data_IF_150346281590
#
_entry.id   IF_150346281590
#
_cell.length_a   1.000
_cell.length_b   1.000
_cell.length_c   1.000
_cell.angle_alpha   90.00
_cell.angle_beta   90.00
_cell.angle_gamma   90.00
#
_symmetry.space_group_name_H-M   'P 1'
#
loop_
_entity.id
_entity.type
_entity.pdbx_description
1 polymer ?
#
# COMPACT_ATOMS: atom_id res chain seq x y z
N UNK A 1 38.79 -33.90 10.49
CA UNK A 1 37.24 -33.37 9.21
C UNK A 1 36.24 -32.76 10.10
N UNK A 2 36.23 -33.19 11.18
CA UNK A 2 35.09 -32.11 12.49
C UNK A 2 34.70 -30.81 11.66
N UNK A 3 35.63 -30.26 11.56
CA UNK A 3 35.97 -28.49 11.67
C UNK A 3 35.03 -28.23 9.93
N UNK A 4 35.44 -29.09 8.90
CA UNK A 4 35.08 -28.53 7.57
C UNK A 4 33.04 -28.74 7.47
N UNK A 5 32.45 -30.19 8.48
CA UNK A 5 31.30 -30.63 8.42
C UNK A 5 30.16 -29.18 9.40
N UNK A 6 30.92 -28.89 10.46
CA UNK A 6 30.55 -27.53 11.43
C UNK A 6 30.14 -25.92 10.45
N UNK A 7 31.20 -25.82 9.68
CA UNK A 7 31.02 -24.96 8.34
C UNK A 7 29.86 -24.95 7.25
N UNK A 8 29.89 -26.24 6.84
CA UNK A 8 28.76 -27.01 6.06
C UNK A 8 27.04 -26.65 6.60
N UNK A 9 27.30 -27.32 7.54
CA UNK A 9 25.89 -26.79 7.93
C UNK A 9 25.55 -25.83 8.78
N UNK A 10 26.59 -24.69 8.92
CA UNK A 10 26.28 -23.29 9.17
C UNK A 10 25.92 -22.76 8.06
N UNK A 11 26.48 -23.15 6.62
CA UNK A 11 26.08 -22.20 5.36
C UNK A 11 25.12 -23.10 5.65
N UNK A 12 24.57 -24.27 5.30
CA UNK A 12 23.25 -24.68 5.09
C UNK A 12 21.93 -23.87 6.09
N UNK A 13 22.59 -23.82 7.26
CA UNK A 13 21.18 -22.91 8.40
C UNK A 13 20.80 -21.89 7.82
N UNK A 14 21.91 -20.40 7.05
CA UNK A 14 21.68 -19.55 6.52
C UNK A 14 20.67 -19.34 5.36
N UNK A 15 20.22 -20.63 4.93
CA UNK A 15 19.58 -20.51 3.54
C UNK A 15 18.36 -20.67 3.86
N UNK A 16 18.18 -20.80 5.14
CA UNK A 16 16.13 -21.26 5.84
C UNK A 16 15.85 -19.86 6.31
N UNK A 17 16.56 -19.13 5.97
CA UNK A 17 16.03 -17.53 6.97
C UNK A 17 15.73 -16.23 5.32
N UNK A 18 15.73 -16.66 4.66
CA UNK A 18 15.90 -15.73 3.31
C UNK A 18 14.17 -16.23 2.21
N UNK A 19 13.05 -16.45 2.78
CA UNK A 19 12.09 -16.14 2.34
C UNK A 19 10.88 -16.28 3.42
N UNK A 20 10.97 -15.30 3.62
CA UNK A 20 9.94 -15.02 4.73
C UNK A 20 8.33 -14.06 3.36
N UNK A 21 7.32 -15.02 3.90
CA UNK A 21 6.44 -13.98 3.00
C UNK A 21 5.97 -13.32 4.35
N UNK A 22 6.62 -12.18 4.59
CA UNK A 22 6.84 -11.06 5.39
C UNK A 22 5.87 -9.99 4.54
N UNK A 23 5.67 -9.10 5.25
CA UNK A 23 5.37 -7.22 4.39
C UNK A 23 6.64 -6.99 4.29
N UNK A 24 6.68 -6.24 3.15
CA UNK A 24 7.35 -5.93 2.37
C UNK A 24 6.86 -4.43 2.35
N UNK A 25 7.94 -3.78 3.44
CA UNK A 25 7.77 -1.87 3.41
C UNK A 25 8.44 -1.27 2.43
N UNK A 26 7.77 -0.02 1.96
CA UNK A 26 8.35 1.21 0.78
C UNK A 26 7.94 2.79 1.35
N UNK A 27 9.04 3.40 1.34
CA UNK A 27 8.88 4.41 1.79
C UNK A 27 9.59 5.46 1.13
N UNK A 28 9.09 6.43 0.56
CA UNK A 28 9.31 7.26 -0.55
C UNK A 28 9.49 8.93 -0.02
N UNK A 29 9.99 9.97 0.12
CA UNK A 29 9.55 11.16 0.70
C UNK A 29 9.21 11.62 0.15
N UNK A 30 8.86 12.23 -1.23
CA UNK A 30 8.40 12.83 -2.23
C UNK A 30 8.16 11.99 -3.67
N UNK A 31 7.59 12.41 -4.97
CA UNK A 31 7.68 11.78 -6.00
C UNK A 31 8.80 11.73 -6.71
N UNK A 32 9.78 12.41 -7.05
CA UNK A 32 10.94 12.52 -7.11
C UNK A 32 11.61 10.98 -6.93
N UNK A 33 11.75 11.25 -5.07
CA UNK A 33 12.82 9.71 -4.98
C UNK A 33 11.38 8.52 -5.54
N UNK A 34 10.55 8.49 -5.66
CA UNK A 34 9.33 7.64 -6.24
C UNK A 34 10.14 7.36 -7.54
N UNK A 35 10.26 8.42 -8.14
CA UNK A 35 10.13 8.42 -10.15
C UNK A 35 11.65 7.64 -10.20
N UNK A 36 12.40 7.92 -8.96
CA UNK A 36 14.21 7.23 -9.25
C UNK A 36 13.87 5.85 -9.44
N UNK A 37 13.15 5.14 -9.02
CA UNK A 37 12.91 3.42 -8.81
C UNK A 37 12.93 2.73 -9.75
N UNK A 38 14.21 2.20 -10.35
CA UNK A 38 14.95 2.02 -11.56
C UNK A 38 14.06 0.32 -11.84
N UNK A 39 13.72 -0.39 -11.23
CA UNK A 39 13.07 -1.68 -11.03
C UNK A 39 11.39 -1.22 -10.75
N UNK A 40 10.63 -1.40 -11.75
CA UNK A 40 9.41 -0.96 -12.30
C UNK A 40 8.32 -2.08 -11.71
N UNK A 41 9.17 -3.50 -11.35
CA UNK A 41 8.03 -4.02 -10.68
C UNK A 41 7.95 -3.95 -9.25
N UNK A 42 8.62 -3.26 -8.26
CA UNK A 42 8.97 -2.52 -6.83
C UNK A 42 7.72 -1.40 -7.06
N UNK A 43 7.29 -1.15 -7.92
CA UNK A 43 6.22 0.29 -8.07
C UNK A 43 4.80 -0.56 -8.30
N UNK A 44 4.37 -1.54 -8.99
CA UNK A 44 3.49 -2.47 -9.37
C UNK A 44 2.03 -2.38 -8.20
N UNK A 45 2.69 -2.30 -7.40
CA UNK A 45 1.86 -1.80 -5.80
C UNK A 45 0.93 -0.74 -5.51
N UNK A 46 1.49 0.54 -5.84
CA UNK A 46 1.11 1.42 -5.73
C UNK A 46 -0.32 1.95 -7.10
N UNK A 47 -0.85 2.88 -6.63
CA UNK A 47 -1.88 2.86 -7.07
C UNK A 47 -1.56 4.38 -8.35
N UNK A 48 -2.08 4.41 -9.30
CA UNK A 48 -2.04 5.30 -10.31
C UNK A 48 -2.31 6.55 -9.87
N UNK A 49 -2.56 6.93 -8.63
CA UNK A 49 -2.93 8.48 -8.21
C UNK A 49 -1.60 9.27 -7.79
N UNK A 50 -0.83 8.71 -7.97
CA UNK A 50 0.98 9.61 -7.07
C UNK A 50 1.08 10.54 -7.98
N UNK A 51 0.65 11.76 -7.58
CA UNK A 51 1.57 13.02 -8.54
C UNK A 51 2.53 13.75 -8.22
N UNK A 52 3.43 14.61 -8.89
CA UNK A 52 4.41 15.31 -8.82
C UNK A 52 4.19 16.40 -7.72
N UNK A 53 2.95 16.29 -7.05
CA UNK A 53 3.01 17.22 -5.40
C UNK A 53 2.71 15.90 -4.34
N UNK A 54 3.07 14.92 -5.01
CA UNK A 54 3.30 13.50 -3.57
C UNK A 54 3.99 13.64 -2.58
N UNK A 55 3.99 13.21 -1.78
CA UNK A 55 5.33 13.35 -0.66
C UNK A 55 4.63 12.42 0.72
N UNK A 56 5.77 12.28 1.24
CA UNK A 56 5.27 10.78 2.61
C UNK A 56 4.05 9.41 1.58
N UNK A 57 5.18 9.26 0.34
CA UNK A 57 4.41 8.01 0.18
C UNK A 57 4.90 6.96 0.54
N UNK A 58 3.98 5.84 1.38
CA UNK A 58 4.02 4.79 2.05
C UNK A 58 3.44 3.46 0.86
N UNK A 59 4.00 2.54 1.03
CA UNK A 59 3.70 1.09 1.13
C UNK A 59 3.93 0.08 1.51
N UNK A 60 3.30 -0.91 1.94
CA UNK A 60 2.97 -2.43 3.18
C UNK A 60 2.29 -3.33 1.85
N UNK A 61 3.65 -4.22 1.33
CA UNK A 61 2.49 -5.21 0.70
C UNK A 61 2.87 -6.63 1.12
N UNK A 62 1.69 -7.15 0.41
CA UNK A 62 1.91 -8.82 1.30
C UNK A 62 1.86 -9.62 -0.21
N UNK A 63 3.15 -9.92 -0.44
CA UNK A 63 3.38 -10.74 -1.62
C UNK A 63 1.98 -11.48 -1.95
N UNK A 64 1.03 -11.26 -3.65
CA UNK A 64 0.04 -12.10 -3.86
C UNK A 64 -1.55 -12.17 -3.20
N UNK A 65 -1.26 -10.93 -2.10
CA UNK A 65 -2.20 -10.95 -1.18
C UNK A 65 -3.38 -9.50 -1.37
N UNK A 66 -2.55 -8.42 -0.59
CA UNK A 66 -2.92 -7.23 -0.67
C UNK A 66 -1.63 -6.04 -0.48
N UNK A 67 -2.10 -4.74 -1.05
CA UNK A 67 -1.16 -3.87 -0.57
C UNK A 67 -1.94 -2.73 -0.17
N UNK A 68 -1.12 -2.00 1.30
CA UNK A 68 -2.10 -0.82 1.77
C UNK A 68 -0.94 0.20 1.04
N UNK A 69 -1.65 1.02 0.46
CA UNK A 69 -0.69 2.63 0.53
C UNK A 69 -1.48 4.14 1.09
N UNK A 70 0.04 4.47 1.55
CA UNK A 70 -0.93 6.20 2.09
C UNK A 70 0.08 7.24 1.07
N UNK A 71 -0.51 8.14 0.80
CA UNK A 71 -0.19 9.03 0.00
C UNK A 71 -0.27 10.60 0.38
N UNK A 72 0.46 10.98 1.05
CA UNK A 72 0.10 13.30 0.92
C UNK A 72 0.33 13.81 0.08
N UNK A 73 -0.36 14.25 -0.22
CA UNK A 73 -0.06 15.76 -1.53
C UNK A 73 -0.20 17.13 -0.69
N UNK A 74 0.22 18.01 -1.27
CA UNK A 74 0.83 19.20 -1.17
C UNK A 74 -0.68 20.26 -1.08
N UNK A 75 -1.19 19.74 -2.83
CA UNK A 75 -2.08 20.58 -3.01
C UNK A 75 -3.62 19.78 -2.95
N UNK A 76 -4.68 20.07 -2.10
CA UNK A 76 -5.62 19.89 -2.19
C UNK A 76 -6.91 19.33 -3.66
N UNK A 77 -6.45 20.43 -4.45
CA UNK A 77 -7.01 20.76 -5.84
C UNK A 77 -6.13 19.05 -6.50
N UNK A 78 -5.52 18.57 -6.30
CA UNK A 78 -5.08 17.33 -6.60
C UNK A 78 -5.87 16.17 -6.58
N UNK A 79 -6.40 15.98 -5.05
CA UNK A 79 -6.79 14.97 -4.92
C UNK A 79 -8.06 15.42 -5.09
N UNK A 80 -9.21 16.45 -4.88
CA UNK A 80 -10.14 16.91 -5.83
C UNK A 80 -10.45 15.97 -7.06
N UNK A 81 -9.31 16.77 -8.03
CA UNK A 81 -9.33 16.00 -9.14
C UNK A 81 -9.14 14.72 -9.26
N UNK A 82 -8.55 14.12 -8.81
CA UNK A 82 -8.52 12.41 -8.80
C UNK A 82 -9.90 11.75 -8.20
N UNK A 83 -10.51 12.46 -7.13
CA UNK A 83 -12.27 12.19 -6.57
C UNK A 83 -12.86 12.69 -7.67
N UNK A 84 -12.81 13.31 -8.63
CA UNK A 84 -14.15 13.85 -9.37
C UNK A 84 -13.98 12.66 -10.64
N UNK A 85 -13.14 12.39 -10.86
CA UNK A 85 -12.62 11.50 -12.36
C UNK A 85 -13.51 9.87 -11.60
N UNK A 86 -13.15 9.64 -10.88
CA UNK A 86 -13.82 7.99 -10.40
C UNK A 86 -15.34 8.08 -9.69
N UNK A 87 -15.65 6.77 -10.00
CA UNK A 87 -17.23 6.33 -9.28
C UNK A 87 -17.25 6.60 -7.86
N UNK A 88 -17.84 6.92 -7.49
CA UNK A 88 -17.91 7.15 -5.40
C UNK A 88 -18.54 6.12 -5.01
N UNK A 89 -18.16 5.49 -4.32
CA UNK A 89 -18.69 4.25 -3.53
C UNK A 89 -18.70 4.54 -2.31
N UNK A 90 -19.98 3.45 -1.24
CA UNK A 90 -20.08 3.44 -0.18
C UNK A 90 -18.94 2.99 0.85
N UNK A 91 -18.86 4.21 1.69
CA UNK A 91 -17.40 3.46 2.69
C UNK A 91 -18.15 2.22 3.34
N UNK A 92 -19.04 1.66 3.60
CA UNK A 92 -19.32 0.05 4.00
C UNK A 92 -18.51 -1.27 3.49
N UNK A 93 -18.49 -0.62 1.98
CA UNK A 93 -17.96 -1.43 0.89
C UNK A 93 -16.09 -1.38 1.35
N UNK A 94 -15.55 -0.02 1.35
CA UNK A 94 -13.91 -0.07 1.59
C UNK A 94 -13.74 -0.82 3.08
N UNK A 95 -15.07 -0.55 4.26
CA UNK A 95 -14.60 -1.27 5.14
C UNK A 95 -14.93 -2.79 5.12
N UNK A 96 -15.60 -3.17 4.63
CA UNK A 96 -15.93 -5.02 4.14
C UNK A 96 -14.31 -5.02 3.34
N UNK A 97 -13.97 -5.07 2.33
CA UNK A 97 -12.66 -4.98 1.87
C UNK A 97 -11.11 -4.93 2.91
N UNK A 98 -11.27 -3.78 4.00
CA UNK A 98 -10.55 -4.14 4.76
C UNK A 98 -10.42 -4.59 5.87
N UNK A 99 -11.42 -5.02 6.37
CA UNK A 99 -11.44 -5.91 7.46
C UNK A 99 -11.25 -7.62 6.89
N UNK A 100 -11.48 -7.82 5.86
CA UNK A 100 -11.06 -9.01 5.04
C UNK A 100 -9.14 -8.88 5.18
N UNK A 101 -9.10 -8.04 5.19
CA UNK A 101 -7.19 -8.06 5.53
C UNK A 101 -6.68 -7.43 6.39
N UNK A 102 -7.80 -7.16 7.87
CA UNK A 102 -7.38 -6.61 8.80
C UNK A 102 -6.00 -7.25 9.30
N UNK A 103 -5.64 -8.64 9.82
CA UNK A 103 -4.47 -8.86 9.94
C UNK A 103 -2.86 -8.99 9.50
N UNK A 104 -3.13 -8.14 8.07
CA UNK A 104 -2.43 -7.53 7.60
C UNK A 104 -2.21 -5.76 7.68
N UNK A 105 -3.17 -5.34 7.98
CA UNK A 105 -3.73 -3.92 7.71
C UNK A 105 -1.96 -3.31 9.33
N UNK A 106 -1.21 -2.48 8.16
CA UNK A 106 0.13 -1.68 8.79
C UNK A 106 -0.86 -0.64 9.81
N UNK A 107 -0.02 -0.90 11.43
CA UNK A 107 0.05 0.20 12.09
C UNK A 107 -0.81 1.28 11.68
N UNK A 108 -0.20 2.11 11.14
CA UNK A 108 -0.16 3.63 10.15
C UNK A 108 -1.61 4.16 9.70
N UNK A 109 -1.75 3.08 9.00
CA UNK A 109 -3.51 2.41 8.44
C UNK A 109 -4.21 3.33 9.05
N UNK A 110 -5.55 3.85 8.50
CA UNK A 110 -6.45 4.61 9.17
C UNK A 110 -7.34 4.09 9.81
N UNK A 111 -7.88 3.24 11.22
CA UNK A 111 -9.01 3.24 11.44
C UNK A 111 -10.13 3.69 11.31
N UNK A 112 -11.04 2.41 10.42
CA UNK A 112 -12.18 3.50 9.45
C UNK A 112 -13.79 2.91 9.96
N UNK A 113 -14.22 4.16 11.16
CA UNK A 113 -15.37 4.51 11.40
C UNK A 113 -16.28 4.84 10.41
N UNK A 114 -16.90 3.71 9.91
CA UNK A 114 -18.02 4.21 8.90
C UNK A 114 -19.11 5.02 9.14
N UNK A 115 -19.71 4.92 10.27
CA UNK A 115 -20.55 6.08 10.78
C UNK A 115 -19.87 7.61 10.45
N UNK A 116 -18.63 7.73 10.46
CA UNK A 116 -18.43 8.81 9.83
C UNK A 116 -18.33 9.89 8.76
N UNK A 117 -19.38 10.51 8.55
CA UNK A 117 -19.68 11.42 7.39
C UNK A 117 -18.28 12.15 6.20
N UNK A 118 -17.61 11.79 6.94
CA UNK A 118 -16.54 12.85 6.44
C UNK A 118 -15.16 11.97 5.06
N UNK A 119 -15.56 10.56 5.28
CA UNK A 119 -15.24 10.05 4.21
C UNK A 119 -15.63 10.43 3.04
N UNK A 120 -14.86 9.67 2.12
CA UNK A 120 -15.35 9.76 0.72
C UNK A 120 -14.66 8.10 0.19
N UNK A 121 -14.73 7.54 -1.00
CA UNK A 121 -14.23 6.30 -1.38
C UNK A 121 -14.31 6.05 -3.14
N UNK A 122 -13.76 5.79 -3.61
CA UNK A 122 -13.48 5.96 -4.81
C UNK A 122 -12.66 4.13 -5.16
N UNK A 123 -13.34 3.88 -6.04
CA UNK A 123 -12.48 2.66 -6.86
C UNK A 123 -11.91 3.33 -7.83
N UNK A 124 -10.57 2.78 -7.85
CA UNK A 124 -9.68 3.32 -9.25
C UNK A 124 -9.69 2.63 -10.78
N UNK A 125 -9.78 0.77 -9.97
CA UNK A 125 -10.21 -0.34 -10.73
C UNK A 125 -10.39 -0.99 -9.93
N UNK A 126 -11.19 -2.25 -10.40
CA UNK A 126 -11.71 -3.65 -10.11
C UNK A 126 -11.03 -4.18 -8.65
N UNK A 127 -9.20 -4.04 -8.95
CA UNK A 127 -9.19 -4.56 -7.57
C UNK A 127 -8.53 -3.27 -6.07
N UNK A 128 -8.29 -2.44 -6.82
CA UNK A 128 -7.42 -0.71 -5.83
C UNK A 128 -9.22 -0.36 -5.64
N UNK A 129 -9.19 0.22 -4.61
CA UNK A 129 -10.20 0.78 -3.49
C UNK A 129 -9.06 1.96 -3.17
N UNK A 130 -9.74 3.99 -3.05
CA UNK A 130 -9.31 4.39 -2.20
C UNK A 130 -10.58 4.96 -1.71
N UNK A 131 -9.32 5.77 -0.19
CA UNK A 131 -10.29 6.52 0.83
C UNK A 131 -9.59 8.21 1.02
N UNK A 132 -10.19 8.91 1.32
CA UNK A 132 -9.63 9.99 1.64
C UNK A 132 -11.05 10.65 2.41
N UNK A 133 -10.24 11.40 3.80
CA UNK A 133 -11.06 12.30 4.74
C UNK A 133 -11.10 13.39 3.82
N UNK A 134 -12.42 14.22 4.11
CA UNK A 134 -12.24 15.37 3.39
C UNK A 134 -11.89 17.01 3.27
N UNK A 135 -11.02 16.50 4.72
CA UNK A 135 -10.22 18.14 5.40
C UNK A 135 -8.70 17.89 5.02
N UNK A 136 -8.37 16.22 4.65
CA UNK A 136 -7.42 15.69 4.79
C UNK A 136 -6.80 16.24 3.42
N UNK A 137 -5.31 16.38 3.44
CA UNK A 137 -4.52 16.46 2.24
C UNK A 137 -3.75 14.97 1.99
N UNK A 138 -4.73 13.60 2.14
CA UNK A 138 -4.11 12.39 2.50
C UNK A 138 -4.97 11.07 1.46
N UNK A 139 -4.88 10.28 1.14
CA UNK A 139 -5.23 9.65 0.36
C UNK A 139 -4.58 7.81 0.98
N UNK A 140 -5.43 6.92 1.10
CA UNK A 140 -5.17 5.81 2.09
C UNK A 140 -5.93 4.64 0.75
N UNK A 141 -5.08 3.55 0.59
CA UNK A 141 -5.72 2.82 -0.69
C UNK A 141 -5.11 1.48 -0.44
N UNK A 142 -6.14 0.31 -1.46
CA UNK A 142 -6.29 -0.83 -0.54
C UNK A 142 -6.30 -1.63 -2.23
N UNK A 143 -4.94 -2.16 -2.08
CA UNK A 143 -4.93 -3.03 -3.47
C UNK A 143 -4.54 -4.47 -3.32
N UNK A 144 -5.87 -5.27 -4.08
CA UNK A 144 -5.97 -6.33 -4.08
C UNK A 144 -5.48 -7.43 -5.26
N UNK A 145 -4.50 -8.05 -4.47
CA UNK A 145 -3.24 -8.70 -5.37
C UNK A 145 -4.24 -10.57 -5.77
N UNK A 146 -4.75 -9.58 -6.80
CA UNK A 146 -5.31 -11.31 -7.29
C UNK A 146 -4.53 -12.00 -8.12
N UNK A 147 -3.92 -13.20 -8.39
CA UNK A 147 -3.43 -14.42 -9.32
C UNK A 147 -5.27 -14.44 -10.27
N UNK A 148 -5.12 -13.52 -11.29
CA UNK A 148 -6.20 -14.35 -12.14
C UNK A 148 -5.81 -15.31 -12.80
#
# INVERSE_FOLDING_TARGET
MRKKHLILTFVFSLSFFSCGNGEFEQFYANYEDFKKIPNKRLTGWFPEIITRDSYEIKNSSHLDICAFCSIKYRNKKSIDSIFSIYKSVPVSNFKIVLEKYSEKTPEWFPNIDSERKFYNVIKLNNHVWALREKNKKQVFTISLLMNE
#
